data_IF_942876359830
#
_entry.id   IF_942876359830
#
_cell.length_a   1.000
_cell.length_b   1.000
_cell.length_c   1.000
_cell.angle_alpha   90.00
_cell.angle_beta   90.00
_cell.angle_gamma   90.00
#
_symmetry.space_group_name_H-M   'P 1'
#
loop_
_entity.id
_entity.type
_entity.pdbx_description
1 polymer ?
#
# COMPACT_ATOMS: atom_id res chain seq x y z
N UNK A 1 9.58 -26.82 1.72
CA UNK A 1 8.41 -25.54 1.67
C UNK A 1 8.61 -25.08 0.25
N UNK A 2 7.85 -25.61 -0.38
CA UNK A 2 7.65 -25.37 -2.17
C UNK A 2 7.47 -23.18 -2.16
N UNK A 3 7.85 -23.14 -3.00
CA UNK A 3 8.32 -21.59 -2.82
C UNK A 3 6.69 -20.76 -2.96
N UNK A 4 5.68 -21.40 -3.51
CA UNK A 4 4.67 -21.21 -3.62
C UNK A 4 3.86 -20.95 -2.02
N UNK A 5 4.13 -21.98 -1.13
CA UNK A 5 3.68 -21.50 -0.06
C UNK A 5 4.16 -20.39 1.03
N UNK A 6 5.54 -20.48 0.66
CA UNK A 6 6.36 -18.99 1.29
C UNK A 6 5.89 -17.51 0.66
N UNK A 7 5.36 -17.61 -0.41
CA UNK A 7 4.75 -16.52 -0.72
C UNK A 7 3.51 -16.22 -0.12
N UNK A 8 2.56 -17.20 -0.49
CA UNK A 8 1.36 -16.67 0.85
C UNK A 8 1.22 -16.72 1.92
N UNK A 9 2.30 -16.78 2.53
CA UNK A 9 2.55 -17.14 4.31
C UNK A 9 3.70 -15.82 4.34
N UNK A 10 4.25 -15.54 3.53
CA UNK A 10 4.54 -13.55 3.57
C UNK A 10 3.44 -12.68 3.28
N UNK A 11 2.39 -12.93 2.02
CA UNK A 11 1.60 -11.89 1.72
C UNK A 11 0.65 -12.10 3.35
N UNK A 12 0.45 -13.38 4.09
CA UNK A 12 -0.46 -13.42 5.06
C UNK A 12 0.32 -12.59 6.17
N UNK A 13 1.44 -13.00 6.36
CA UNK A 13 1.70 -12.01 7.54
C UNK A 13 1.77 -10.16 7.08
N UNK A 14 1.85 -9.72 5.71
CA UNK A 14 2.02 -8.24 5.24
C UNK A 14 0.60 -7.95 5.54
N UNK A 15 -0.67 -8.98 5.30
CA UNK A 15 -1.86 -8.47 5.34
C UNK A 15 -1.80 -8.32 6.62
N UNK A 16 -1.33 -9.01 8.38
CA UNK A 16 -1.85 -9.02 9.39
C UNK A 16 -0.98 -7.68 9.54
N UNK A 17 -0.11 -7.75 9.33
CA UNK A 17 0.66 -6.13 9.58
C UNK A 17 0.31 -5.01 9.50
N UNK A 18 -0.18 -4.89 8.11
CA UNK A 18 -0.92 -3.70 7.52
C UNK A 18 -2.67 -3.42 8.47
N UNK A 19 -2.95 -4.59 8.72
CA UNK A 19 -4.56 -4.66 9.24
C UNK A 19 -4.60 -4.17 10.94
N UNK A 20 -2.99 -4.09 11.48
CA UNK A 20 -2.72 -3.49 12.71
C UNK A 20 -2.52 -2.28 12.71
N UNK A 21 -1.50 -2.16 11.16
CA UNK A 21 -1.49 -1.08 11.33
C UNK A 21 -2.34 0.66 11.45
N UNK A 22 -3.31 0.26 11.14
CA UNK A 22 -4.77 0.88 10.98
C UNK A 22 -4.92 1.79 12.24
N UNK A 23 -4.69 0.98 13.40
CA UNK A 23 -5.27 1.34 14.90
C UNK A 23 -3.91 1.07 15.66
N UNK A 24 -3.17 0.76 15.49
CA UNK A 24 -1.81 1.25 15.92
C UNK A 24 -1.22 2.82 16.02
N UNK A 25 -1.37 2.65 14.39
CA UNK A 25 -0.86 4.28 13.70
C UNK A 25 -1.93 5.48 14.82
N UNK A 26 -3.04 5.08 14.87
CA UNK A 26 -3.63 6.37 15.62
C UNK A 26 -3.28 6.05 17.12
N UNK A 27 -2.73 5.33 17.73
CA UNK A 27 -2.36 5.50 19.10
C UNK A 27 -1.21 6.91 19.31
N UNK A 28 -0.25 6.86 18.32
CA UNK A 28 0.94 8.04 17.97
C UNK A 28 0.06 8.91 17.31
N UNK A 29 -0.35 9.11 16.95
CA UNK A 29 -1.12 10.34 16.15
C UNK A 29 -2.39 10.78 16.35
N UNK A 30 -2.85 11.99 16.36
CA UNK A 30 -1.62 13.30 16.50
C UNK A 30 -1.18 13.42 17.73
N UNK A 31 -1.82 12.62 18.76
CA UNK A 31 -1.63 13.11 19.94
C UNK A 31 0.02 13.24 20.85
N UNK A 32 1.07 12.38 20.27
CA UNK A 32 2.12 12.01 20.47
C UNK A 32 3.60 12.85 19.26
N UNK A 33 2.75 12.47 18.07
CA UNK A 33 3.26 13.25 17.05
C UNK A 33 2.46 13.26 15.33
N UNK A 34 2.95 14.54 14.78
CA UNK A 34 2.00 14.79 13.41
C UNK A 34 2.08 13.23 12.14
N UNK A 35 1.45 13.29 11.87
CA UNK A 35 1.36 12.07 10.77
C UNK A 35 2.80 11.98 9.94
N UNK A 36 3.49 13.86 9.35
CA UNK A 36 4.51 13.83 8.79
C UNK A 36 5.60 13.63 9.07
N UNK A 37 5.62 13.82 10.65
CA UNK A 37 6.90 13.34 11.25
C UNK A 37 6.86 12.11 11.77
N UNK A 38 6.02 11.60 11.81
CA UNK A 38 5.95 9.34 11.59
C UNK A 38 6.25 9.26 10.17
N UNK A 39 5.81 10.22 9.44
CA UNK A 39 6.29 9.31 8.17
C UNK A 39 7.85 9.25 7.91
N UNK A 40 8.09 10.66 8.55
CA UNK A 40 9.81 10.70 8.53
C UNK A 40 10.57 9.82 8.71
N UNK A 41 10.11 9.88 10.69
CA UNK A 41 10.90 8.65 11.04
C UNK A 41 10.83 7.11 10.31
N UNK A 42 9.86 6.90 9.66
CA UNK A 42 9.69 5.34 9.31
C UNK A 42 10.66 5.46 7.46
N UNK A 43 10.44 6.48 6.93
CA UNK A 43 10.95 6.47 5.86
C UNK A 43 12.66 6.68 5.90
N UNK A 44 13.68 7.48 6.63
CA UNK A 44 14.66 7.86 7.45
C UNK A 44 14.84 6.02 8.00
N UNK A 45 14.21 5.99 8.51
CA UNK A 45 14.59 4.47 8.93
C UNK A 45 14.75 3.09 8.43
N UNK A 46 13.65 3.12 7.16
CA UNK A 46 14.09 2.51 6.18
C UNK A 46 15.19 2.63 5.27
N UNK A 47 15.60 4.00 5.05
CA UNK A 47 15.88 4.19 4.13
C UNK A 47 18.01 4.01 4.78
N UNK A 48 17.98 4.20 5.90
CA UNK A 48 19.21 3.66 6.38
C UNK A 48 19.34 2.27 6.67
N UNK A 49 18.16 1.67 6.80
CA UNK A 49 18.42 0.48 6.79
C UNK A 49 18.38 -0.55 5.13
N UNK A 50 17.43 -0.20 4.44
CA UNK A 50 17.91 -0.60 3.13
C UNK A 50 18.80 -0.31 2.49
N UNK A 51 19.85 0.83 2.72
CA UNK A 51 20.87 1.31 2.51
C UNK A 51 22.25 0.89 2.95
N UNK A 52 22.00 0.51 3.97
CA UNK A 52 23.27 -0.78 4.97
C UNK A 52 22.71 -2.00 4.14
N UNK A 53 22.09 -2.57 4.42
CA UNK A 53 21.71 -3.73 3.76
C UNK A 53 21.93 -4.37 2.11
N UNK A 54 21.50 -3.23 0.85
CA UNK A 54 22.52 -3.11 -0.19
C UNK A 54 23.60 -3.11 -0.04
N UNK A 55 24.68 -2.14 0.48
CA UNK A 55 25.80 -2.23 0.81
C UNK A 55 26.61 -3.72 1.19
N UNK A 56 25.84 -4.53 1.86
CA UNK A 56 26.22 -5.79 2.85
C UNK A 56 26.09 -7.03 1.72
N UNK A 57 24.68 -7.03 1.21
CA UNK A 57 23.96 -8.33 0.13
C UNK A 57 24.36 -7.56 -1.36
N UNK A 58 24.42 -6.62 -1.72
CA UNK A 58 24.29 -6.49 -2.93
C UNK A 58 25.65 -5.37 -3.51
N UNK A 59 26.70 -5.06 -3.07
CA UNK A 59 27.54 -3.81 -3.42
C UNK A 59 27.36 -3.76 -5.26
N UNK A 60 27.69 -4.97 -5.33
CA UNK A 60 28.00 -4.82 -7.02
C UNK A 60 26.81 -4.25 -7.47
N UNK A 61 25.29 -4.34 -7.87
CA UNK A 61 24.55 -4.41 -7.93
C UNK A 61 23.57 -3.01 -8.25
N UNK A 62 23.07 -2.44 -9.11
CA UNK A 62 23.41 -0.86 -9.57
C UNK A 62 22.14 -0.68 -11.17
N UNK A 63 20.89 0.28 -10.04
CA UNK A 63 19.83 0.30 -11.45
C UNK A 63 20.85 1.17 -12.50
N UNK A 64 20.73 0.55 -13.70
CA UNK A 64 21.29 1.34 -14.83
C UNK A 64 20.69 1.93 -16.20
N UNK A 65 20.69 2.41 -16.97
CA UNK A 65 19.65 2.37 -17.65
C UNK A 65 18.97 3.58 -17.73
N UNK A 66 18.55 4.77 -18.39
CA UNK A 66 17.60 6.15 -18.38
C UNK A 66 16.01 5.60 -17.83
N UNK A 67 15.41 4.82 -18.08
CA UNK A 67 14.27 3.65 -18.34
C UNK A 67 14.11 3.08 -16.91
N UNK A 68 15.10 2.54 -16.20
CA UNK A 68 14.91 1.71 -15.26
C UNK A 68 15.01 2.82 -13.90
N UNK A 69 15.70 3.93 -14.29
CA UNK A 69 16.28 4.62 -13.14
C UNK A 69 14.69 5.76 -13.23
N UNK A 70 14.21 6.19 -14.60
CA UNK A 70 12.82 6.87 -14.14
C UNK A 70 12.15 6.05 -13.73
N UNK A 71 11.33 4.64 -13.63
CA UNK A 71 10.91 3.50 -12.94
C UNK A 71 11.16 3.33 -11.81
N UNK A 72 12.64 3.58 -11.18
CA UNK A 72 12.71 3.86 -9.61
C UNK A 72 12.63 5.29 -9.04
N UNK A 73 12.70 6.21 -10.16
CA UNK A 73 11.91 7.53 -8.95
C UNK A 73 10.75 7.48 -9.22
N UNK A 74 10.03 7.05 -10.23
CA UNK A 74 8.47 6.96 -10.25
C UNK A 74 8.45 5.94 -9.38
N UNK A 75 8.86 4.85 -8.65
CA UNK A 75 8.36 4.07 -7.77
C UNK A 75 8.38 4.76 -6.10
N UNK A 76 9.51 5.43 -6.29
CA UNK A 76 9.94 6.38 -4.52
C UNK A 76 9.32 7.28 -4.77
N UNK A 77 8.41 8.14 -5.47
CA UNK A 77 7.64 9.20 -5.60
C UNK A 77 6.25 8.22 -5.46
N UNK A 78 5.40 7.35 -6.16
CA UNK A 78 4.24 7.09 -5.69
C UNK A 78 4.02 5.82 -5.21
N UNK A 79 5.10 4.88 -4.33
CA UNK A 79 5.19 3.98 -3.87
C UNK A 79 6.04 4.41 -1.71
N UNK A 80 6.81 5.33 -2.27
CA UNK A 80 7.01 5.89 -1.11
C UNK A 80 6.68 6.98 -0.65
N UNK A 81 6.81 7.84 -1.06
CA UNK A 81 6.88 9.59 -0.59
C UNK A 81 5.47 9.80 -0.56
N UNK A 82 5.04 9.94 -1.63
CA UNK A 82 3.33 10.56 -1.92
C UNK A 82 2.54 9.05 -1.61
N UNK A 83 2.43 8.10 -1.52
CA UNK A 83 2.12 7.09 -1.03
C UNK A 83 1.87 7.44 1.14
N UNK A 84 3.08 7.27 1.60
CA UNK A 84 3.13 7.31 3.08
C UNK A 84 2.51 8.71 3.34
N UNK A 85 2.61 9.78 2.58
CA UNK A 85 2.48 11.09 3.48
C UNK A 85 0.62 11.10 3.21
N UNK A 86 0.36 10.79 2.19
CA UNK A 86 -1.28 10.50 1.72
C UNK A 86 -1.90 9.47 2.67
N UNK A 87 -1.37 8.38 3.11
CA UNK A 87 -1.77 7.35 3.84
C UNK A 87 -2.21 7.57 5.52
N UNK A 88 -1.28 8.32 5.82
CA UNK A 88 -1.10 9.30 7.11
C UNK A 88 -1.71 10.13 7.70
N UNK A 89 -1.53 11.35 6.51
CA UNK A 89 -3.00 12.38 6.61
C UNK A 89 -3.91 11.63 6.59
N UNK A 90 -4.43 11.08 5.84
CA UNK A 90 -5.58 10.02 5.88
C UNK A 90 -6.39 9.63 6.66
N UNK A 91 -5.22 8.36 7.32
CA UNK A 91 -5.69 8.18 8.53
C UNK A 91 -5.77 8.54 9.81
N UNK A 92 -5.09 9.76 9.85
CA UNK A 92 -5.06 10.73 11.00
C UNK A 92 -6.29 11.48 10.81
N UNK A 93 -7.12 11.71 9.58
CA UNK A 93 -8.54 12.39 9.73
C UNK A 93 -9.66 11.40 9.57
N UNK A 94 -9.67 10.48 8.64
CA UNK A 94 -10.36 9.12 8.95
C UNK A 94 -10.53 8.36 9.98
N UNK A 95 -11.56 7.65 10.17
CA UNK A 95 -11.83 6.18 10.90
C UNK A 95 -10.60 4.61 10.26
N UNK A 96 -10.13 3.70 11.13
CA UNK A 96 -9.37 3.04 10.80
C UNK A 96 -10.01 1.85 9.95
N UNK A 97 -11.43 1.90 10.03
CA UNK A 97 -12.29 0.89 9.10
C UNK A 97 -12.92 1.52 7.89
N UNK A 98 -12.88 2.66 7.46
CA UNK A 98 -12.94 3.55 6.66
C UNK A 98 -11.88 3.51 5.33
N UNK A 99 -10.60 3.72 6.56
CA UNK A 99 -8.95 3.26 5.76
C UNK A 99 -9.00 2.27 5.14
N UNK A 100 -9.43 1.52 6.09
CA UNK A 100 -8.98 -0.06 5.46
C UNK A 100 -10.29 -0.48 4.22
N UNK A 101 -11.06 0.00 4.28
CA UNK A 101 -12.31 -0.29 3.29
C UNK A 101 -11.81 0.82 1.78
N UNK A 102 -11.69 1.59 2.06
CA UNK A 102 -11.22 2.40 0.53
C UNK A 102 -9.73 2.14 0.54
N UNK A 103 -8.76 1.23 1.11
CA UNK A 103 -7.70 1.07 0.56
C UNK A 103 -7.64 -0.12 -0.60
N UNK A 104 -8.70 -1.38 -0.52
CA UNK A 104 -9.30 -2.35 -1.47
C UNK A 104 -9.76 -1.69 -2.99
N UNK A 105 -9.47 -0.47 -3.01
CA UNK A 105 -9.69 0.23 -4.20
C UNK A 105 -8.11 -0.18 -5.05
N UNK A 106 -6.87 0.01 -4.03
CA UNK A 106 -5.55 -0.37 -4.74
C UNK A 106 -5.55 -1.75 -5.89
N UNK A 107 -5.73 -2.89 -5.45
CA UNK A 107 -5.59 -3.66 -6.50
C UNK A 107 -6.75 -3.86 -7.93
N UNK A 108 -7.66 -3.13 -7.94
CA UNK A 108 -8.39 -2.52 -8.96
C UNK A 108 -7.56 -1.29 -9.65
N UNK A 109 -7.16 -0.44 -9.14
CA UNK A 109 -6.26 0.36 -9.48
C UNK A 109 -4.90 -0.44 -10.19
N UNK A 110 -4.54 -1.47 -9.84
CA UNK A 110 -3.80 -2.46 -10.27
C UNK A 110 -3.80 -3.04 -11.61
N UNK A 111 -5.04 -3.13 -11.82
CA UNK A 111 -5.30 -4.29 -12.68
C UNK A 111 -5.79 -3.02 -13.81
N UNK A 112 -5.98 -1.89 -13.57
CA UNK A 112 -6.46 -0.70 -14.54
C UNK A 112 -4.70 -0.18 -15.38
N UNK A 113 -4.20 -0.21 -14.53
CA UNK A 113 -2.56 0.66 -14.89
C UNK A 113 -1.68 -0.48 -15.36
N UNK A 114 -1.90 -2.29 -14.99
CA UNK A 114 -1.39 -3.06 -16.13
C UNK A 114 -1.83 -3.09 -17.07
N UNK A 115 -3.51 -2.69 -17.37
CA UNK A 115 -3.77 -2.83 -18.56
C UNK A 115 -3.30 -1.81 -19.63
N UNK A 116 -3.34 -0.75 -19.36
CA UNK A 116 -2.78 0.46 -19.83
C UNK A 116 -1.18 0.72 -19.89
N UNK A 117 -0.04 0.15 -18.79
CA UNK A 117 1.19 0.15 -18.94
C UNK A 117 1.76 -1.11 -19.74
N UNK A 118 1.26 -2.13 -19.66
CA UNK A 118 1.72 -3.56 -19.88
C UNK A 118 0.57 -3.94 -20.76
N UNK A 119 -0.26 -3.10 -21.87
CA UNK A 119 -1.49 -3.30 -22.79
C UNK A 119 -1.96 -4.38 -22.61
N UNK A 120 -2.51 -4.80 -21.50
CA UNK A 120 -3.28 -6.17 -21.44
C UNK A 120 -4.97 -5.69 -21.90
N UNK A 121 -5.69 -6.69 -22.19
CA UNK A 121 -7.25 -6.11 -22.77
C UNK A 121 -8.08 -6.42 -21.51
N UNK A 122 -8.55 -5.00 -20.70
CA UNK A 122 -9.64 -5.30 -20.48
C UNK A 122 -11.13 -6.04 -21.05
N UNK A 123 -11.79 -6.92 -19.87
CA UNK A 123 -12.40 -7.97 -20.14
C UNK A 123 -13.94 -6.88 -19.44
N UNK A 124 -14.66 -6.86 -20.02
CA UNK A 124 -16.09 -6.44 -19.87
C UNK A 124 -16.47 -6.67 -18.19
N UNK A 125 -16.37 -7.82 -17.39
CA UNK A 125 -16.29 -8.29 -16.46
C UNK A 125 -15.14 -7.25 -15.96
N UNK A 126 -13.95 -6.88 -16.10
CA UNK A 126 -13.05 -6.39 -15.07
C UNK A 126 -13.83 -4.84 -14.93
N UNK A 127 -14.08 -4.42 -16.08
CA UNK A 127 -14.75 -2.95 -16.15
C UNK A 127 -16.44 -3.01 -15.01
N UNK A 128 -17.06 -3.64 -14.89
CA UNK A 128 -18.15 -4.00 -14.53
C UNK A 128 -17.87 -4.28 -12.84
N UNK A 129 -16.70 -4.98 -12.72
CA UNK A 129 -16.03 -4.71 -11.15
C UNK A 129 -15.60 -3.61 -10.35
N UNK A 130 -14.82 -2.79 -11.53
CA UNK A 130 -14.41 -1.62 -11.10
C UNK A 130 -15.53 -0.60 -10.80
N UNK A 131 -16.86 -0.57 -11.99
CA UNK A 131 -17.75 -0.18 -11.08
C UNK A 131 -18.31 -0.25 -10.10
N UNK A 132 -18.51 -1.39 -9.94
CA UNK A 132 -19.06 -1.64 -8.36
C UNK A 132 -18.30 -2.10 -7.70
N UNK A 133 -16.94 -1.83 -7.25
CA UNK A 133 -16.12 -1.59 -6.54
C UNK A 133 -16.30 0.19 -6.40
N UNK A 134 -15.93 0.83 -7.45
CA UNK A 134 -16.05 2.36 -7.01
C UNK A 134 -16.97 3.09 -6.29
N UNK A 135 -18.44 2.25 -7.13
CA UNK A 135 -19.79 2.45 -5.94
C UNK A 135 -19.44 2.34 -4.56
N UNK A 136 -19.12 0.97 -4.37
CA UNK A 136 -18.82 0.70 -3.13
C UNK A 136 -17.65 1.59 -2.43
N UNK A 137 -16.97 2.54 -2.69
CA UNK A 137 -16.11 3.24 -2.36
C UNK A 137 -16.38 4.69 -1.97
N UNK A 138 -17.97 5.19 -3.09
CA UNK A 138 -17.80 6.28 -3.07
C UNK A 138 -19.19 6.25 -2.29
N UNK A 139 -20.19 5.57 -1.47
CA UNK A 139 -20.67 4.96 -1.17
C UNK A 139 -20.36 5.90 0.38
N UNK A 140 -19.02 5.07 0.98
CA UNK A 140 -18.61 5.11 2.21
C UNK A 140 -18.04 6.40 2.06
N UNK A 141 -17.83 6.94 0.77
CA UNK A 141 -17.53 8.57 1.55
C UNK A 141 -18.55 9.62 1.27
N UNK A 142 -19.74 9.14 0.95
CA UNK A 142 -21.13 9.85 0.74
C UNK A 142 -21.75 9.71 1.74
N UNK A 143 -22.24 8.64 2.15
CA UNK A 143 -22.90 8.19 3.29
C UNK A 143 -22.77 8.86 4.76
N UNK A 144 -21.64 10.05 4.78
CA UNK A 144 -22.01 10.94 5.70
C UNK A 144 -23.60 11.19 6.65
N UNK A 145 -23.70 10.90 7.79
CA UNK A 145 -25.09 11.47 8.22
C UNK A 145 -24.79 12.81 8.39
N UNK A 146 -26.04 13.72 8.09
CA UNK A 146 -25.47 14.97 8.91
C UNK A 146 -25.55 15.28 10.38
N UNK A 147 -25.08 14.34 11.07
CA UNK A 147 -25.22 14.46 12.79
C UNK A 147 -23.92 14.20 13.18
N UNK A 148 -22.98 14.16 12.44
CA UNK A 148 -21.85 14.75 13.07
C UNK A 148 -20.92 15.54 12.68
N UNK A 149 -20.75 16.43 13.59
CA UNK A 149 -20.35 17.37 13.81
C UNK A 149 -19.97 18.55 13.04
N UNK A 150 -20.31 19.34 12.24
CA UNK A 150 -19.85 20.47 11.24
C UNK A 150 -17.93 20.87 11.45
N UNK A 151 -17.45 19.98 11.25
CA UNK A 151 -15.90 20.30 11.49
C UNK A 151 -15.01 18.90 11.33
N UNK A 152 -15.66 18.00 11.29
CA UNK A 152 -14.81 16.62 10.50
C UNK A 152 -14.23 16.92 9.63
N UNK A 153 -12.80 16.66 9.50
CA UNK A 153 -12.53 16.99 7.90
C UNK A 153 -12.02 15.39 7.39
N UNK A 154 -13.03 14.16 7.55
CA UNK A 154 -12.84 12.63 7.59
C UNK A 154 -13.28 12.66 5.70
N UNK A 155 -14.17 13.44 5.21
CA UNK A 155 -13.93 13.60 3.64
C UNK A 155 -12.54 13.73 3.23
N UNK A 156 -11.90 14.54 3.51
CA UNK A 156 -10.18 14.74 3.05
C UNK A 156 -9.55 13.66 3.44
N UNK A 157 -9.51 13.07 4.66
CA UNK A 157 -9.45 12.06 5.06
C UNK A 157 -9.57 10.83 4.32
N UNK A 158 -10.80 10.61 3.26
CA UNK A 158 -11.14 9.71 2.92
C UNK A 158 -10.61 9.61 1.52
N UNK A 159 -10.21 10.83 0.76
CA UNK A 159 -9.85 11.60 -0.41
C UNK A 159 -8.30 11.10 -0.37
N UNK A 160 -7.72 11.76 0.84
CA UNK A 160 -6.36 11.33 0.91
C UNK A 160 -5.89 9.57 0.68
N UNK A 161 -6.93 8.60 1.38
CA UNK A 161 -6.89 7.37 1.21
C UNK A 161 -6.91 6.07 0.22
N UNK A 162 -7.64 7.27 -1.31
CA UNK A 162 -8.12 7.08 -2.33
C UNK A 162 -7.23 7.26 -2.95
N UNK A 163 -6.29 8.33 -3.12
CA UNK A 163 -5.22 8.93 -3.90
C UNK A 163 -3.59 8.27 -3.38
N UNK A 164 -3.87 8.04 -2.13
CA UNK A 164 -2.89 6.68 -1.81
C UNK A 164 -3.47 5.25 -2.04
N UNK A 165 -4.21 4.46 -2.38
CA UNK A 165 -4.71 3.48 -2.83
C UNK A 165 -4.43 3.15 -4.33
N UNK A 166 -4.50 4.63 -4.75
CA UNK A 166 -4.54 4.64 -6.73
C UNK A 166 -2.83 5.12 -6.88
N UNK A 167 -1.96 5.78 -5.90
CA UNK A 167 -0.19 6.07 -5.78
C UNK A 167 0.20 4.45 -5.81
N UNK A 168 -0.53 3.54 -4.73
CA UNK A 168 -0.10 2.36 -4.49
C UNK A 168 -0.47 1.38 -5.75
N UNK A 169 -1.36 1.29 -6.15
CA UNK A 169 -1.99 0.59 -7.37
C UNK A 169 -1.04 0.29 -8.73
N UNK A 170 -0.97 1.72 -8.81
CA UNK A 170 0.22 2.22 -10.01
C UNK A 170 2.08 1.91 -9.47
N UNK A 171 2.21 1.78 -8.11
CA UNK A 171 3.36 1.80 -7.99
C UNK A 171 3.76 0.23 -8.18
N UNK A 172 2.88 -1.01 -7.68
CA UNK A 172 3.18 -2.03 -7.62
C UNK A 172 3.17 -2.56 -9.33
N UNK A 173 2.92 -1.78 -10.11
CA UNK A 173 2.75 -2.16 -11.49
C UNK A 173 4.37 -1.74 -12.18
N UNK A 174 4.29 -0.07 -11.68
CA UNK A 174 5.97 0.35 -12.56
C UNK A 174 7.27 -0.25 -11.85
N UNK A 175 7.31 -0.65 -10.16
CA UNK A 175 8.18 -1.39 -9.48
C UNK A 175 8.25 -3.10 -9.56
N UNK A 176 7.52 -3.55 -10.31
CA UNK A 176 7.81 -5.18 -10.70
C UNK A 176 9.52 -5.61 -11.61
N UNK A 177 9.34 -4.86 -12.26
CA UNK A 177 10.41 -4.91 -13.73
C UNK A 177 11.84 -4.83 -12.92
N UNK A 178 11.71 -3.71 -11.99
CA UNK A 178 12.98 -3.34 -11.27
C UNK A 178 13.06 -4.34 -10.72
N UNK A 179 12.21 -5.16 -9.57
CA UNK A 179 12.18 -6.68 -8.86
C UNK A 179 12.59 -7.40 -9.52
N UNK A 180 12.58 -7.95 -10.33
CA UNK A 180 12.90 -8.91 -11.16
C UNK A 180 14.16 -8.68 -11.99
N UNK A 181 14.68 -7.63 -12.26
CA UNK A 181 16.03 -7.49 -12.73
C UNK A 181 16.92 -7.41 -11.61
N UNK A 182 16.65 -6.55 -10.44
CA UNK A 182 17.34 -6.12 -9.45
C UNK A 182 17.48 -7.23 -8.18
N UNK A 183 18.41 -6.74 -7.34
CA UNK A 183 18.38 -7.60 -5.99
C UNK A 183 17.34 -6.28 -5.28
N UNK A 184 16.42 -7.58 -4.20
CA UNK A 184 15.57 -6.44 -3.96
C UNK A 184 15.76 -5.05 -3.02
N UNK A 185 17.09 -5.10 -2.23
CA UNK A 185 17.67 -4.21 -1.65
C UNK A 185 18.28 -2.99 -2.26
N UNK A 186 18.75 -3.19 -3.36
CA UNK A 186 19.16 -2.19 -4.50
C UNK A 186 17.64 -1.21 -5.26
N UNK A 187 16.60 -2.16 -5.49
CA UNK A 187 15.45 -1.49 -5.51
C UNK A 187 14.87 -0.68 -4.17
N UNK A 188 15.09 -1.45 -3.01
CA UNK A 188 14.38 -0.45 -2.15
C UNK A 188 15.35 0.41 -1.53
N UNK A 189 16.75 0.65 -1.69
CA UNK A 189 17.42 1.59 -1.26
C UNK A 189 17.04 2.74 -1.91
N UNK A 190 16.58 2.47 -3.18
CA UNK A 190 17.44 3.49 -3.72
C UNK A 190 16.07 3.91 -3.85
N UNK A 191 14.15 3.39 -3.79
CA UNK A 191 13.20 4.01 -4.14
C UNK A 191 12.86 4.68 -2.33
N UNK A 192 13.38 4.23 -1.72
CA UNK A 192 13.45 5.20 -0.17
C UNK A 192 13.99 6.12 0.23
N UNK A 193 15.51 6.33 -0.74
CA UNK A 193 16.27 7.18 -1.01
C UNK A 193 15.19 8.32 -1.45
N UNK A 194 14.36 8.20 -2.40
CA UNK A 194 13.55 9.23 -3.53
C UNK A 194 12.88 9.29 -2.72
N UNK A 195 11.83 8.51 -1.84
CA UNK A 195 10.87 8.45 -0.81
C UNK A 195 11.16 9.46 0.62
N UNK A 196 12.54 10.13 0.64
CA UNK A 196 12.88 10.28 1.39
C UNK A 196 13.39 11.83 1.69
N UNK A 197 13.71 11.71 0.04
CA UNK A 197 14.07 13.47 -0.23
C UNK A 197 12.89 14.22 -0.46
N UNK A 198 10.93 13.54 -0.81
CA UNK A 198 10.39 14.06 -0.67
C UNK A 198 9.54 14.35 1.18
N UNK A 199 9.58 13.06 1.67
CA UNK A 199 9.36 13.37 3.18
C UNK A 199 9.99 13.84 4.04
N UNK A 200 11.17 14.26 3.93
CA UNK A 200 11.99 15.03 4.93
C UNK A 200 11.99 16.34 5.05
N UNK A 201 11.71 17.36 3.61
CA UNK A 201 10.98 18.65 3.82
C UNK A 201 9.87 18.85 4.34
N UNK A 202 8.49 17.96 4.59
CA UNK A 202 7.38 17.70 4.64
C UNK A 202 7.24 17.34 6.30
N UNK A 203 8.07 16.84 6.49
CA UNK A 203 7.96 15.81 8.16
C UNK A 203 8.72 16.46 9.16
N UNK A 204 9.71 17.38 8.26
CA UNK A 204 10.39 17.83 9.74
C UNK A 204 10.20 18.54 11.05
N UNK A 205 9.41 19.61 10.31
CA UNK A 205 8.73 19.92 11.93
C UNK A 205 8.11 19.33 12.30
N UNK A 206 7.63 18.71 11.85
CA UNK A 206 6.93 17.64 13.07
C UNK A 206 7.22 16.64 14.23
N UNK A 207 8.83 15.93 13.20
CA UNK A 207 9.99 15.55 14.09
C UNK A 207 10.49 16.20 14.83
N UNK A 208 10.57 17.50 14.39
CA UNK A 208 11.53 18.09 15.37
C UNK A 208 10.85 19.09 16.87
N UNK A 209 9.76 19.00 16.57
CA UNK A 209 8.31 19.39 17.54
C UNK A 209 8.02 18.45 18.39
N UNK A 210 8.32 17.45 17.56
CA UNK A 210 7.71 16.09 19.21
C UNK A 210 8.73 15.97 20.17
N UNK A 211 8.10 15.92 21.26
CA UNK A 211 8.78 15.75 23.24
C UNK A 211 8.59 14.36 23.23
N UNK A 212 9.86 13.45 22.93
CA UNK A 212 10.34 12.33 22.32
C UNK A 212 10.13 12.06 23.98
N UNK A 213 10.63 12.61 24.79
CA UNK A 213 10.46 12.48 26.14
C UNK A 213 9.58 12.07 27.11
N UNK A 214 8.50 12.73 26.66
CA UNK A 214 7.19 11.83 26.82
C UNK A 214 6.39 10.82 26.78
N UNK A 215 7.37 10.14 25.87
CA UNK A 215 6.76 8.73 24.98
C UNK A 215 7.07 7.76 25.99
N UNK A 216 5.58 7.19 26.32
CA UNK A 216 5.49 6.25 27.19
C UNK A 216 6.03 4.56 26.67
N UNK A 217 6.59 3.51 27.41
CA UNK A 217 7.22 2.49 26.22
C UNK A 217 6.21 2.14 25.55
N UNK A 218 5.18 2.10 25.47
CA UNK A 218 3.93 1.72 24.41
C UNK A 218 4.07 2.43 23.30
N UNK A 219 4.06 3.70 23.14
CA UNK A 219 4.49 4.58 22.56
C UNK A 219 5.52 4.02 21.63
N UNK A 220 6.63 4.25 22.05
CA UNK A 220 8.21 3.54 21.31
C UNK A 220 7.82 2.49 20.81
N UNK A 221 7.00 1.41 21.82
CA UNK A 221 6.87 0.34 20.70
C UNK A 221 6.27 0.06 19.85
N UNK A 222 5.08 0.94 19.69
CA UNK A 222 4.31 1.68 18.36
C UNK A 222 5.09 2.18 17.56
N UNK A 223 6.28 2.87 17.42
CA UNK A 223 6.82 3.59 16.66
C UNK A 223 7.70 2.66 15.73
N UNK A 224 8.83 1.39 16.54
CA UNK A 224 9.43 0.84 16.42
C UNK A 224 8.86 -0.33 15.55
N UNK A 225 7.16 -0.78 15.61
CA UNK A 225 6.42 -1.46 15.05
C UNK A 225 6.06 -1.02 13.51
N UNK A 226 6.04 0.26 13.60
CA UNK A 226 6.01 0.72 12.22
C UNK A 226 7.26 1.10 11.53
N UNK A 227 8.15 1.32 11.94
CA UNK A 227 9.33 1.31 11.53
C UNK A 227 10.02 0.09 11.08
N UNK A 228 10.04 -1.14 11.44
CA UNK A 228 10.52 -2.35 11.35
C UNK A 228 9.34 -3.81 10.72
N UNK A 229 8.19 -3.47 11.40
CA UNK A 229 7.36 -4.53 10.51
C UNK A 229 6.41 -3.59 9.25
N UNK A 230 6.26 -2.22 9.39
CA UNK A 230 5.54 -2.17 8.45
C UNK A 230 5.98 -1.41 7.24
N UNK A 231 6.68 -0.38 7.84
CA UNK A 231 7.85 -0.48 6.31
C UNK A 231 8.93 -1.24 6.32
N UNK A 232 9.75 -1.79 7.17
CA UNK A 232 11.12 -2.68 6.45
C UNK A 232 10.52 -3.78 5.90
N UNK A 233 9.75 -4.49 7.01
CA UNK A 233 9.36 -6.01 6.75
C UNK A 233 8.71 -6.38 5.84
N UNK A 234 7.48 -5.44 5.94
CA UNK A 234 6.17 -5.49 5.08
C UNK A 234 6.76 -5.48 3.59
N UNK A 235 7.47 -4.21 3.72
CA UNK A 235 7.82 -3.59 1.84
C UNK A 235 8.97 -4.86 1.03
N UNK A 236 9.73 -5.32 2.19
CA UNK A 236 10.84 -6.37 2.01
C UNK A 236 10.04 -7.62 1.41
N UNK A 237 9.50 -8.27 2.09
CA UNK A 237 8.11 -9.04 1.77
C UNK A 237 7.66 -9.12 0.96
N UNK A 238 6.58 -7.82 0.55
CA UNK A 238 5.89 -7.41 -0.79
C UNK A 238 6.68 -7.70 -1.95
N UNK A 239 7.60 -6.82 -1.72
CA UNK A 239 8.62 -6.65 -3.21
C UNK A 239 9.86 -7.88 -3.23
N UNK A 240 9.83 -8.98 -2.39
CA UNK A 240 10.27 -10.13 -2.26
C UNK A 240 9.68 -11.44 -3.18
N UNK A 241 8.54 -10.93 -2.97
CA UNK A 241 6.58 -11.71 -3.43
C UNK A 241 6.79 -11.76 -4.66
N UNK A 242 7.11 -10.05 -5.15
CA UNK A 242 6.79 -9.60 -6.48
C UNK A 242 7.99 -10.54 -7.59
N UNK A 243 8.97 -11.32 -7.32
CA UNK A 243 9.93 -11.64 -7.90
C UNK A 243 8.93 -13.05 -8.36
N UNK A 244 8.00 -13.32 -7.67
CA UNK A 244 7.72 -15.28 -7.76
C UNK A 244 5.98 -15.19 -7.99
N UNK A 245 5.44 -13.75 -7.59
CA UNK A 245 3.72 -13.80 -7.74
C UNK A 245 3.69 -12.53 -8.53
N UNK A 246 2.86 -12.51 -9.19
CA UNK A 246 2.02 -11.09 -9.92
C UNK A 246 1.23 -10.32 -9.00
N UNK A 247 1.61 -9.31 -9.37
CA UNK A 247 0.81 -7.70 -8.70
C UNK A 247 -0.69 -8.20 -8.38
N UNK A 248 -1.33 -8.94 -9.20
CA UNK A 248 -2.67 -9.43 -8.98
C UNK A 248 -2.92 -10.46 -7.61
N UNK A 249 -2.04 -11.15 -7.32
CA UNK A 249 -1.67 -12.32 -6.45
C UNK A 249 -1.87 -11.36 -5.39
N UNK A 250 -0.60 -10.27 -4.89
CA UNK A 250 -0.32 -9.67 -3.93
C UNK A 250 -1.92 -8.52 -3.49
N UNK A 251 -2.77 -7.72 -4.37
CA UNK A 251 -3.78 -7.33 -4.73
C UNK A 251 -4.54 -8.31 -3.94
N UNK A 252 -4.53 -9.12 -4.25
CA UNK A 252 -5.60 -10.25 -3.79
C UNK A 252 -5.70 -10.29 -2.07
N UNK A 253 -3.91 -10.52 -1.58
CA UNK A 253 -4.21 -10.05 -0.17
C UNK A 253 -4.46 -9.22 0.45
N UNK A 254 -4.68 -7.91 -0.13
CA UNK A 254 -5.01 -6.78 0.49
C UNK A 254 -6.47 -7.20 0.92
N UNK A 255 -7.39 -7.51 0.43
CA UNK A 255 -8.79 -7.68 0.58
C UNK A 255 -8.87 -8.63 1.74
N UNK A 256 -7.40 -8.84 2.56
CA UNK A 256 -7.70 -9.44 3.55
C UNK A 256 -7.59 -8.65 4.99
N UNK A 257 -7.08 -7.69 4.69
CA UNK A 257 -6.76 -6.21 5.32
C UNK A 257 -7.80 -5.71 6.03
N UNK A 258 -9.26 -5.51 5.54
CA UNK A 258 -10.08 -5.07 5.98
C UNK A 258 -11.07 -5.69 7.28
N UNK A 259 -11.27 -6.85 6.52
CA UNK A 259 -11.30 -8.58 7.65
C UNK A 259 -10.64 -8.23 9.03
N UNK A 260 -9.36 -8.53 8.86
CA UNK A 260 -8.42 -8.05 10.03
C UNK A 260 -8.40 -6.61 10.34
N UNK A 261 -8.39 -5.58 10.03
CA UNK A 261 -8.31 -4.36 10.84
C UNK A 261 -9.41 -3.96 11.58
N UNK A 262 -10.38 -4.30 11.02
CA UNK A 262 -11.89 -4.59 11.50
C UNK A 262 -12.27 -5.43 12.92
N UNK A 263 -11.52 -6.73 12.89
CA UNK A 263 -11.64 -7.49 13.87
C UNK A 263 -10.78 -7.02 15.33
N UNK A 264 -9.52 -6.39 14.61
CA UNK A 264 -8.57 -5.50 15.78
C UNK A 264 -8.98 -4.51 15.81
N UNK A 265 -9.63 -3.39 15.24
CA UNK A 265 -10.14 -2.18 16.09
C UNK A 265 -11.02 -2.53 16.73
N UNK A 266 -12.29 -3.69 16.42
CA UNK A 266 -13.41 -3.55 17.12
C UNK A 266 -12.91 -4.61 18.88
N UNK A 267 -12.22 -5.40 18.31
CA UNK A 267 -11.31 -6.24 19.66
C UNK A 267 -10.67 -5.01 20.48
N UNK A 268 -9.80 -3.66 20.25
CA UNK A 268 -9.42 -2.84 20.74
C UNK A 268 -9.89 -1.93 21.28
N UNK A 269 -11.92 -1.99 20.80
CA UNK A 269 -12.81 -0.82 21.57
C UNK A 269 -12.54 0.53 20.67
N UNK A 270 -11.38 0.59 19.50
CA UNK A 270 -10.79 1.68 18.77
C UNK A 270 -12.46 2.03 17.93
N UNK A 271 -12.77 1.02 16.98
CA UNK A 271 -13.86 1.83 16.49
C UNK A 271 -15.05 0.81 16.21
N UNK A 272 -16.67 0.64 15.64
CA UNK A 272 -17.58 0.04 15.39
C UNK A 272 -17.93 -0.36 14.39
N UNK A 273 -18.13 -1.35 13.98
CA UNK A 273 -18.89 -1.98 12.93
C UNK A 273 -20.62 -1.65 12.13
N UNK A 274 -20.48 -0.67 11.82
CA UNK A 274 -22.48 -0.66 11.39
C UNK A 274 -22.56 -1.37 10.17
N UNK A 275 -23.75 -2.01 10.23
CA UNK A 275 -24.46 -2.32 9.11
C UNK A 275 -24.43 -1.98 7.52
N UNK A 276 -24.41 -0.53 7.51
CA UNK A 276 -23.94 0.38 6.33
C UNK A 276 -22.25 -0.13 5.94
N UNK A 277 -21.61 0.36 6.77
CA UNK A 277 -20.06 -0.48 6.37
C UNK A 277 -20.23 -1.21 6.10
N UNK A 278 -20.80 -2.88 6.36
CA UNK A 278 -20.46 -4.01 6.36
C UNK A 278 -21.33 -3.91 4.83
N UNK A 279 -22.24 -3.17 4.61
CA UNK A 279 -22.80 -3.20 3.07
C UNK A 279 -22.39 -2.62 2.26
N UNK A 280 -21.45 -1.43 2.50
CA UNK A 280 -20.91 -1.01 1.77
C UNK A 280 -18.85 -1.55 1.26
N UNK A 281 -18.79 -1.82 2.36
CA UNK A 281 -17.39 -2.95 1.99
C UNK A 281 -18.07 -4.35 1.56
N UNK A 282 -19.08 -5.04 1.58
CA UNK A 282 -19.98 -6.07 0.48
C UNK A 282 -19.46 -5.52 -0.51
N UNK A 283 -19.76 -4.60 -1.32
CA UNK A 283 -20.16 -3.75 -2.59
C UNK A 283 -18.89 -3.97 -3.11
N UNK A 284 -17.94 -3.31 -2.45
CA UNK A 284 -16.11 -3.08 -2.46
C UNK A 284 -15.85 -5.09 -2.84
N UNK A 285 -15.88 -5.74 -2.00
CA UNK A 285 -15.46 -6.95 -2.28
C UNK A 285 -16.13 -7.71 -3.17
N UNK A 286 -17.07 -7.57 -3.91
CA UNK A 286 -17.97 -8.21 -4.91
C UNK A 286 -17.72 -7.56 -5.89
N UNK A 287 -17.18 -5.92 -6.15
CA UNK A 287 -16.62 -5.45 -7.25
C UNK A 287 -14.77 -6.15 -7.85
N UNK A 288 -14.51 -6.18 -6.33
CA UNK A 288 -13.07 -6.62 -6.60
C UNK A 288 -13.19 -8.26 -6.75
N UNK A 289 -13.80 -9.06 -6.69
CA UNK A 289 -13.84 -10.25 -6.81
C UNK A 289 -14.05 -10.35 -8.47
N UNK A 290 -15.17 -10.01 -8.97
CA UNK A 290 -15.59 -9.68 -10.17
C UNK A 290 -14.22 -9.50 -11.56
N UNK A 291 -13.66 -8.35 -10.39
CA UNK A 291 -12.17 -8.00 -10.69
C UNK A 291 -11.08 -9.16 -11.65
N UNK A 292 -10.86 -9.72 -10.12
CA UNK A 292 -9.96 -10.70 -9.91
C UNK A 292 -10.06 -12.18 -10.52
N UNK A 293 -11.04 -12.60 -11.10
CA UNK A 293 -11.60 -13.66 -11.47
C UNK A 293 -11.09 -13.94 -13.21
N UNK A 294 -9.53 -14.80 -13.15
CA UNK A 294 -9.16 -14.75 -14.28
C UNK A 294 -10.06 -15.21 -15.72
N UNK A 295 -9.76 -14.51 -16.80
CA UNK A 295 -10.81 -15.13 -17.94
C UNK A 295 -10.56 -16.63 -18.38
N UNK A 296 -11.60 -16.99 -18.82
CA UNK A 296 -11.92 -18.54 -19.04
C UNK A 296 -10.55 -19.00 -19.85
N UNK A 297 -9.75 -20.08 -20.13
CA UNK A 297 -8.87 -20.34 -21.18
C UNK A 297 -9.05 -20.33 -22.59
N UNK A 298 -10.38 -20.33 -23.14
CA UNK A 298 -10.40 -20.35 -24.71
C UNK A 298 -10.08 -18.70 -25.37
N UNK A 299 -10.26 -17.71 -24.34
CA UNK A 299 -9.67 -16.32 -24.80
C UNK A 299 -8.35 -16.69 -25.02
N UNK A 300 -7.07 -17.05 -24.54
CA UNK A 300 -5.85 -16.78 -24.86
C UNK A 300 -5.32 -17.46 -25.87
N UNK A 301 -5.89 -18.40 -26.74
CA UNK A 301 -5.20 -18.56 -27.72
C UNK A 301 -4.97 -18.12 -29.20
N UNK A 302 -5.17 -17.01 -28.87
CA UNK A 302 -4.96 -15.68 -29.71
C UNK A 302 -3.53 -14.88 -29.89
N UNK A 303 -2.44 -15.22 -29.09
CA UNK A 303 -0.87 -14.43 -28.89
C UNK A 303 -0.50 -15.50 -29.61
N UNK A 304 0.30 -14.97 -30.77
CA UNK A 304 1.29 -16.04 -31.73
C UNK A 304 3.29 -15.74 -30.68
N UNK A 305 3.42 -16.83 -31.07
CA UNK A 305 4.72 -16.88 -29.97
C UNK A 305 5.39 -15.39 -30.61
N UNK A 306 6.02 -14.96 -29.72
CA UNK A 306 7.15 -13.94 -30.39
C UNK A 306 8.27 -14.63 -30.77
N UNK A 307 8.62 -14.27 -31.90
CA UNK A 307 9.60 -15.02 -33.11
C UNK A 307 10.89 -14.89 -32.34
N UNK A 308 11.74 -15.84 -32.67
CA UNK A 308 13.42 -15.55 -32.39
C UNK A 308 13.95 -14.19 -32.56
N UNK A 309 14.34 -13.22 -31.18
CA UNK A 309 14.96 -12.11 -31.58
C UNK A 309 16.21 -12.20 -32.81
N UNK A 310 16.52 -12.21 -33.67
CA UNK A 310 17.58 -11.91 -34.47
C UNK A 310 18.83 -11.01 -33.51
N UNK A 311 19.62 -11.94 -33.66
CA UNK A 311 20.96 -11.30 -33.03
C UNK A 311 21.79 -10.39 -33.96
#
# INVERSE_FOLDING_TARGET
>A
MKTSVKVHAALFVVSLIYAANYSISKDVMPRYMGPFGLVLLRIVGATLFFTIAHRLAAPHDRIIGRGDNLRSIASGVLGIGLNQLLFFSGLNLTSPINASLIQTIAPIVTVLASALLLSEKLTLRRVLGVGVAGLGAASIILSRSSTEAAGSNELLGDIYILLNATAFGIYLVIVMPLMRKYHPFTVLARIFLVGAVLAVPVGWQQAAAADYASFPPGIWAAVAYMVLCVTILAYLLNNWALKYASPALLGTYIYLQPALAVLIAVGLGKDHMSWERAGQGLLIFLGVFLVSRKPKPSQLAAVPPLGPVQD
#
